data_IF_134831646329
#
_entry.id   IF_134831646329
#
_cell.length_a   1.000
_cell.length_b   1.000
_cell.length_c   1.000
_cell.angle_alpha   90.00
_cell.angle_beta   90.00
_cell.angle_gamma   90.00
#
_symmetry.space_group_name_H-M   'P 1'
#
loop_
_entity.id
_entity.type
_entity.pdbx_description
1 polymer ?
#
# COMPACT_ATOMS: atom_id res chain seq x y z
N UNK A 1 10.61 -61.99 0.29
CA UNK A 1 10.84 -61.42 1.93
C UNK A 1 9.65 -60.78 2.06
N UNK A 2 9.60 -59.77 1.43
CA UNK A 2 8.93 -58.45 1.65
C UNK A 2 6.95 -58.78 1.60
N UNK A 3 6.74 -59.53 0.64
CA UNK A 3 5.65 -60.12 0.88
C UNK A 3 4.98 -61.53 1.37
N UNK A 4 5.95 -62.35 2.20
CA UNK A 4 5.65 -62.95 3.22
C UNK A 4 5.77 -62.02 4.85
N UNK A 5 6.57 -61.30 4.84
CA UNK A 5 6.23 -60.71 6.06
C UNK A 5 5.16 -59.72 5.96
N UNK A 6 4.40 -59.32 4.71
CA UNK A 6 3.42 -58.70 4.99
C UNK A 6 2.12 -59.57 5.10
N UNK A 7 2.41 -60.61 4.47
CA UNK A 7 0.98 -61.89 5.00
C UNK A 7 1.34 -62.19 6.73
N UNK A 8 1.94 -62.05 6.88
CA UNK A 8 2.26 -62.77 8.26
C UNK A 8 1.46 -61.36 9.18
N UNK A 9 2.13 -60.06 8.77
CA UNK A 9 1.73 -58.83 9.14
C UNK A 9 0.24 -58.27 9.50
N UNK A 10 -0.51 -58.35 7.96
CA UNK A 10 -1.79 -58.67 7.91
C UNK A 10 -2.98 -59.73 8.97
N UNK A 11 -2.18 -60.98 9.06
CA UNK A 11 -3.04 -61.88 9.51
C UNK A 11 -2.62 -61.28 11.18
N UNK A 12 -1.84 -60.59 11.58
CA UNK A 12 -1.66 -60.21 12.96
C UNK A 12 -2.17 -59.24 13.41
N UNK A 13 -2.66 -57.98 12.62
CA UNK A 13 -3.66 -57.16 12.43
C UNK A 13 -4.70 -57.35 12.43
N UNK A 14 -5.25 -58.41 11.60
CA UNK A 14 -6.60 -58.87 11.68
C UNK A 14 -7.13 -59.65 12.89
N UNK A 15 -5.87 -60.19 13.57
CA UNK A 15 -6.06 -61.59 14.66
C UNK A 15 -6.31 -60.16 16.10
N UNK A 16 -5.86 -59.19 16.16
CA UNK A 16 -5.74 -58.37 17.25
C UNK A 16 -6.11 -56.73 17.08
N UNK A 17 -7.24 -56.36 16.65
CA UNK A 17 -7.50 -55.39 16.06
C UNK A 17 -7.05 -53.79 16.99
N UNK A 18 -6.64 -54.61 17.93
CA UNK A 18 -6.31 -53.47 19.40
C UNK A 18 -4.55 -53.01 19.12
N UNK A 19 -3.77 -54.32 18.31
CA UNK A 19 -2.57 -54.21 18.52
C UNK A 19 -2.16 -52.93 17.52
N UNK A 20 -1.73 -52.09 17.79
CA UNK A 20 -1.00 -51.09 17.52
C UNK A 20 0.18 -50.97 17.19
N UNK A 21 1.10 -51.96 17.08
CA UNK A 21 2.17 -52.57 16.47
C UNK A 21 2.15 -53.75 15.53
N UNK A 22 0.84 -54.26 15.29
CA UNK A 22 0.83 -54.55 14.10
C UNK A 22 0.57 -53.80 12.71
N UNK A 23 -0.40 -52.89 13.55
CA UNK A 23 -0.48 -51.78 12.29
C UNK A 23 0.79 -50.98 12.07
N UNK A 24 1.49 -50.46 12.79
CA UNK A 24 2.97 -50.12 12.38
C UNK A 24 3.64 -50.56 11.57
N UNK A 25 4.01 -52.28 11.73
CA UNK A 25 4.81 -53.30 11.41
C UNK A 25 4.00 -53.12 9.25
N UNK A 26 3.13 -53.49 9.75
CA UNK A 26 1.99 -53.59 8.54
C UNK A 26 2.76 -52.12 7.37
N UNK A 27 3.07 -50.96 8.48
CA UNK A 27 3.12 -49.76 7.45
C UNK A 27 4.30 -49.12 7.32
N UNK A 28 5.46 -49.94 7.81
CA UNK A 28 6.62 -50.13 7.44
C UNK A 28 6.87 -51.00 6.58
N UNK A 29 6.21 -52.40 6.24
CA UNK A 29 5.95 -52.96 4.95
C UNK A 29 5.56 -52.21 3.70
N UNK A 30 4.88 -51.37 3.94
CA UNK A 30 4.05 -50.63 2.58
C UNK A 30 5.22 -49.73 2.35
N UNK A 31 5.97 -48.90 3.73
CA UNK A 31 6.90 -47.95 3.14
C UNK A 31 7.64 -48.47 2.18
N UNK A 32 8.61 -49.52 2.59
CA UNK A 32 9.27 -50.24 1.90
C UNK A 32 8.89 -50.91 0.46
N UNK A 33 7.87 -50.86 0.37
CA UNK A 33 7.25 -51.21 -1.00
C UNK A 33 6.67 -49.91 -1.98
N UNK A 34 6.88 -48.82 -1.39
CA UNK A 34 6.39 -47.79 -1.55
C UNK A 34 5.13 -47.23 -1.82
N UNK A 35 4.38 -47.97 -1.14
CA UNK A 35 2.84 -47.82 -0.67
C UNK A 35 2.86 -46.23 0.01
N UNK A 36 2.87 -45.18 0.00
CA UNK A 36 2.68 -44.00 0.81
C UNK A 36 1.37 -44.07 1.19
N UNK A 37 0.16 -44.42 0.46
CA UNK A 37 -1.03 -44.11 0.55
C UNK A 37 -1.03 -45.18 1.75
N UNK A 38 -1.52 -46.43 1.45
CA UNK A 38 -1.56 -47.60 2.75
C UNK A 38 -0.83 -47.47 4.25
N UNK A 39 0.49 -47.01 3.76
CA UNK A 39 1.62 -46.82 5.00
C UNK A 39 0.57 -45.32 5.87
N UNK A 40 -0.18 -44.84 5.23
CA UNK A 40 -0.63 -43.54 6.29
C UNK A 40 -1.90 -44.09 6.71
N UNK A 41 -3.00 -44.70 6.54
CA UNK A 41 -3.66 -45.50 6.95
C UNK A 41 -3.32 -46.21 7.96
N UNK A 42 -2.28 -47.07 7.71
CA UNK A 42 -1.78 -47.87 8.87
C UNK A 42 -1.22 -46.81 9.94
N UNK A 43 -0.48 -46.03 10.04
CA UNK A 43 0.16 -45.14 10.75
C UNK A 43 -0.93 -44.34 11.81
N UNK A 44 -2.52 -44.02 10.69
CA UNK A 44 -2.83 -43.38 11.50
C UNK A 44 -3.57 -44.37 12.31
N UNK A 45 -3.87 -45.55 12.18
CA UNK A 45 -4.71 -46.33 13.15
C UNK A 45 -3.60 -46.56 14.44
N UNK A 46 -2.46 -46.76 13.73
CA UNK A 46 -1.76 -46.87 15.25
C UNK A 46 -1.24 -46.17 16.08
N UNK A 47 -1.52 -44.45 15.36
CA UNK A 47 -1.76 -43.32 16.30
C UNK A 47 -2.91 -43.32 16.94
N UNK A 48 -3.77 -43.53 16.58
CA UNK A 48 -5.73 -43.65 17.41
C UNK A 48 -5.12 -44.77 18.51
N UNK A 49 -4.85 -45.82 18.11
CA UNK A 49 -4.68 -46.76 19.16
C UNK A 49 -3.84 -46.87 20.16
N UNK A 50 -2.69 -45.40 19.73
CA UNK A 50 -1.48 -45.52 20.68
C UNK A 50 -1.27 -43.78 20.88
N UNK A 51 -1.77 -42.95 21.56
CA UNK A 51 -2.14 -41.37 21.11
C UNK A 51 0.09 -41.45 21.33
N UNK A 52 0.82 -42.14 22.77
CA UNK A 52 1.83 -41.69 22.75
C UNK A 52 3.08 -42.36 22.17
N UNK A 53 2.62 -42.98 21.01
CA UNK A 53 3.39 -43.66 20.02
C UNK A 53 4.09 -42.79 19.07
N UNK A 54 4.84 -42.06 19.34
CA UNK A 54 5.84 -40.87 18.86
C UNK A 54 6.12 -41.62 17.60
N UNK A 55 6.78 -42.61 17.29
CA UNK A 55 7.73 -43.65 15.85
C UNK A 55 6.22 -43.50 15.18
N UNK A 56 4.93 -43.55 15.16
CA UNK A 56 4.01 -43.62 14.33
C UNK A 56 3.82 -42.41 13.59
N UNK A 57 3.71 -41.29 14.49
CA UNK A 57 3.65 -39.80 14.43
C UNK A 57 4.74 -39.58 13.15
N UNK A 58 5.93 -39.72 13.98
CA UNK A 58 6.93 -39.27 13.07
C UNK A 58 6.90 -39.92 11.69
N UNK A 59 6.37 -41.23 11.54
CA UNK A 59 6.92 -41.33 9.80
C UNK A 59 5.64 -41.10 9.53
N UNK A 60 4.55 -40.97 10.04
CA UNK A 60 3.48 -40.14 9.54
C UNK A 60 3.73 -38.98 9.18
N UNK A 61 4.06 -38.33 9.90
CA UNK A 61 4.45 -36.35 10.09
C UNK A 61 5.30 -36.95 8.42
N UNK A 62 6.65 -37.40 8.33
CA UNK A 62 7.46 -36.79 7.13
C UNK A 62 6.68 -37.72 5.53
N UNK A 63 5.79 -38.20 6.01
CA UNK A 63 5.06 -38.94 5.02
C UNK A 63 3.84 -37.76 4.13
N UNK A 64 3.21 -36.95 5.79
CA UNK A 64 2.50 -36.06 5.25
C UNK A 64 2.97 -35.04 4.33
N UNK A 65 4.51 -34.49 4.85
CA UNK A 65 5.03 -33.35 4.33
C UNK A 65 5.86 -33.83 2.77
N UNK A 66 5.68 -35.18 2.50
CA UNK A 66 6.45 -35.45 1.19
C UNK A 66 5.13 -35.61 0.07
N UNK A 67 3.55 -35.42 0.61
CA UNK A 67 2.40 -35.49 0.30
C UNK A 67 1.85 -33.67 -0.14
N UNK A 68 2.79 -33.53 0.93
CA UNK A 68 2.46 -31.84 1.11
C UNK A 68 1.23 -31.04 1.99
N UNK A 69 0.85 -32.19 2.82
CA UNK A 69 -0.21 -31.94 3.55
C UNK A 69 0.29 -31.44 4.96
N UNK A 70 0.53 -29.98 4.77
CA UNK A 70 1.57 -29.34 6.16
C UNK A 70 0.71 -29.42 7.18
N UNK A 71 -0.69 -29.30 7.27
CA UNK A 71 -1.49 -28.82 8.61
C UNK A 71 -1.13 -29.88 9.55
N UNK A 72 -1.11 -31.11 9.07
CA UNK A 72 -1.45 -32.58 9.26
C UNK A 72 0.34 -32.88 9.46
N UNK A 73 1.05 -32.77 9.29
CA UNK A 73 2.40 -33.31 9.64
C UNK A 73 2.87 -32.23 10.56
N UNK A 74 2.59 -31.15 11.05
CA UNK A 74 2.54 -29.84 11.56
C UNK A 74 2.28 -30.50 12.67
N UNK A 75 0.75 -30.84 12.98
CA UNK A 75 0.10 -31.37 14.75
C UNK A 75 1.16 -32.47 15.03
N UNK A 76 1.65 -33.69 14.10
CA UNK A 76 2.12 -34.60 14.38
C UNK A 76 3.46 -34.51 14.61
N UNK A 77 4.29 -33.46 14.57
CA UNK A 77 5.58 -32.81 14.72
C UNK A 77 5.48 -32.37 16.20
N UNK A 78 4.05 -31.64 16.29
CA UNK A 78 4.22 -30.85 17.44
C UNK A 78 3.39 -31.73 18.39
N UNK A 79 2.88 -32.82 18.70
CA UNK A 79 2.52 -33.88 19.62
C UNK A 79 3.78 -34.97 19.12
N UNK A 80 4.87 -34.99 18.82
CA UNK A 80 5.86 -35.60 19.27
C UNK A 80 6.81 -34.72 20.25
N UNK A 81 6.47 -35.13 20.97
CA UNK A 81 6.98 -34.75 22.57
C UNK A 81 8.60 -34.77 22.13
N UNK A 82 9.02 -34.12 22.48
CA UNK A 82 10.28 -33.49 22.66
C UNK A 82 11.15 -32.18 22.54
N UNK A 83 10.56 -31.40 23.13
CA UNK A 83 11.73 -30.01 23.53
C UNK A 83 12.77 -29.92 23.33
N UNK A 84 13.96 -31.22 23.00
CA UNK A 84 15.47 -30.90 22.44
C UNK A 84 15.45 -31.99 21.33
N UNK A 85 14.54 -31.97 20.48
CA UNK A 85 15.27 -32.25 19.44
C UNK A 85 15.36 -30.98 18.50
N UNK A 86 16.41 -30.98 17.65
CA UNK A 86 16.55 -30.38 16.49
C UNK A 86 16.15 -30.86 15.09
N UNK A 87 16.23 -31.64 14.69
CA UNK A 87 15.66 -32.43 13.75
C UNK A 87 13.81 -32.01 13.73
N UNK A 88 13.70 -32.59 15.20
CA UNK A 88 12.12 -32.30 14.59
C UNK A 88 11.37 -30.62 14.49
N UNK A 89 12.32 -29.88 14.61
CA UNK A 89 11.67 -28.32 15.10
C UNK A 89 12.11 -28.00 13.20
N UNK A 90 13.23 -28.35 12.85
CA UNK A 90 13.54 -28.12 11.42
C UNK A 90 12.23 -28.88 10.54
N UNK A 91 11.67 -29.77 10.62
CA UNK A 91 11.02 -30.73 10.11
C UNK A 91 10.00 -29.71 10.24
N UNK A 92 9.14 -29.33 11.46
CA UNK A 92 8.14 -28.59 11.78
C UNK A 92 8.06 -27.27 11.02
N UNK A 93 9.64 -26.45 11.00
CA UNK A 93 10.08 -25.43 10.40
C UNK A 93 9.65 -25.14 8.55
N UNK A 94 10.03 -26.28 8.54
CA UNK A 94 9.94 -26.85 6.73
C UNK A 94 8.25 -26.47 7.04
N UNK A 95 7.37 -27.30 7.38
CA UNK A 95 6.03 -27.19 7.35
C UNK A 95 5.59 -25.70 7.48
N UNK A 96 5.82 -24.60 8.60
CA UNK A 96 6.11 -23.44 8.63
C UNK A 96 6.17 -22.68 7.34
N UNK A 97 7.09 -22.41 6.72
CA UNK A 97 7.49 -21.87 5.81
C UNK A 97 6.95 -22.33 4.57
N UNK A 98 6.16 -24.07 4.37
CA UNK A 98 5.13 -24.51 3.00
C UNK A 98 4.09 -23.81 3.38
N UNK A 99 3.37 -23.42 4.77
CA UNK A 99 2.33 -22.53 4.83
C UNK A 99 2.14 -20.99 4.82
N UNK A 100 3.45 -20.70 4.57
CA UNK A 100 3.43 -18.97 4.78
C UNK A 100 3.60 -18.34 6.11
N UNK A 101 4.06 -19.21 6.90
CA UNK A 101 3.90 -18.86 8.48
C UNK A 101 5.99 -18.83 8.58
N UNK A 102 6.43 -17.42 8.19
CA UNK A 102 7.91 -17.11 8.11
C UNK A 102 8.57 -17.10 9.95
N UNK A 103 7.86 -16.59 10.45
CA UNK A 103 7.80 -16.26 11.80
C UNK A 103 8.09 -17.17 12.74
N UNK A 104 7.04 -18.49 12.76
CA UNK A 104 6.94 -19.70 13.28
C UNK A 104 8.03 -20.32 12.60
N UNK A 105 8.26 -20.26 11.61
CA UNK A 105 9.75 -21.31 11.11
C UNK A 105 10.63 -20.68 11.54
N UNK A 106 11.01 -19.06 11.72
CA UNK A 106 12.21 -18.77 12.78
C UNK A 106 12.70 -18.71 14.03
N UNK A 107 11.62 -18.75 14.45
CA UNK A 107 11.35 -19.25 15.94
C UNK A 107 11.93 -20.84 16.46
N UNK A 108 11.21 -21.89 15.78
CA UNK A 108 11.82 -23.70 15.61
C UNK A 108 13.34 -23.55 14.61
N UNK A 109 13.28 -22.78 13.83
CA UNK A 109 15.05 -23.05 13.45
C UNK A 109 15.95 -22.16 14.57
N UNK A 110 15.72 -20.98 14.86
CA UNK A 110 16.36 -20.60 16.20
C UNK A 110 16.61 -21.48 17.34
N UNK A 111 15.73 -21.87 17.32
CA UNK A 111 15.56 -22.87 18.64
C UNK A 111 16.25 -24.67 18.29
N UNK A 112 16.34 -24.75 17.15
CA UNK A 112 17.53 -25.65 16.44
C UNK A 112 18.57 -25.80 16.88
N UNK A 113 18.94 -24.29 16.22
CA UNK A 113 20.51 -24.01 15.86
C UNK A 113 21.03 -23.96 17.62
N UNK A 114 20.40 -23.31 18.22
CA UNK A 114 21.14 -23.69 20.06
C UNK A 114 21.06 -25.42 20.59
N UNK A 115 20.51 -25.94 20.09
CA UNK A 115 20.78 -27.08 20.32
C UNK A 115 21.50 -27.74 19.67
N UNK A 116 21.66 -27.40 18.45
CA UNK A 116 22.93 -27.88 17.63
C UNK A 116 24.38 -27.35 17.54
N UNK A 117 25.30 -27.14 17.52
CA UNK A 117 26.46 -26.49 17.85
C UNK A 117 26.94 -25.96 16.26
N UNK A 118 26.66 -26.93 15.34
CA UNK A 118 27.18 -27.11 13.95
C UNK A 118 26.44 -26.91 12.91
N UNK A 119 24.69 -25.87 13.24
CA UNK A 119 23.81 -26.11 12.46
C UNK A 119 23.81 -25.15 11.62
N UNK A 120 24.91 -25.49 10.87
CA UNK A 120 25.03 -23.90 9.47
C UNK A 120 23.93 -24.18 8.53
N UNK A 121 22.81 -24.92 8.34
CA UNK A 121 21.50 -25.44 7.91
C UNK A 121 20.62 -24.54 8.19
N UNK A 122 20.27 -24.70 9.64
CA UNK A 122 19.22 -23.57 10.34
C UNK A 122 19.55 -22.02 10.18
N UNK A 123 21.10 -21.73 10.29
CA UNK A 123 21.28 -20.07 9.87
C UNK A 123 21.23 -19.96 8.68
N UNK A 124 21.41 -20.92 7.86
CA UNK A 124 21.25 -20.69 6.12
C UNK A 124 20.14 -20.59 5.85
N UNK A 125 18.75 -21.90 6.34
CA UNK A 125 17.41 -21.12 6.27
C UNK A 125 16.81 -20.02 7.02
N UNK A 126 17.42 -20.01 8.00
CA UNK A 126 16.96 -18.74 8.74
C UNK A 126 17.37 -17.48 7.34
N UNK A 127 18.45 -17.16 7.23
CA UNK A 127 18.61 -16.24 6.32
C UNK A 127 18.01 -16.05 5.35
N UNK A 128 17.37 -17.28 4.55
CA UNK A 128 16.92 -16.85 3.08
C UNK A 128 15.55 -16.75 3.57
N UNK A 129 14.77 -16.95 4.30
CA UNK A 129 13.30 -16.69 4.94
C UNK A 129 13.72 -14.81 5.30
N UNK A 130 14.56 -14.49 5.82
CA UNK A 130 14.72 -12.72 6.58
C UNK A 130 14.47 -12.34 4.72
N UNK A 131 15.46 -12.88 3.88
CA UNK A 131 16.17 -12.17 2.49
C UNK A 131 14.31 -12.37 2.03
N UNK A 132 13.70 -13.21 1.89
CA UNK A 132 12.64 -13.51 1.18
C UNK A 132 11.85 -12.46 1.81
N UNK A 133 12.05 -12.01 2.96
CA UNK A 133 10.67 -11.13 3.60
C UNK A 133 11.15 -9.96 3.79
N UNK A 134 12.57 -9.33 2.41
CA UNK A 134 12.93 -8.00 2.29
C UNK A 134 14.03 -7.60 3.55
N UNK A 135 14.09 -8.45 4.89
CA UNK A 135 14.69 -8.39 5.93
C UNK A 135 16.36 -8.76 5.71
N UNK A 136 16.92 -7.64 4.76
CA UNK A 136 18.61 -8.10 4.17
C UNK A 136 19.14 -7.88 4.97
N UNK A 137 18.90 -6.97 6.47
CA UNK A 137 19.93 -6.73 7.52
C UNK A 137 20.26 -8.00 8.38
N UNK A 138 19.02 -8.55 8.69
CA UNK A 138 19.22 -9.62 9.54
C UNK A 138 19.08 -10.85 8.75
N UNK A 139 19.40 -11.16 7.19
CA UNK A 139 19.78 -12.00 6.42
C UNK A 139 21.22 -11.88 6.51
N UNK A 140 21.54 -11.26 6.27
CA UNK A 140 23.26 -10.59 6.61
C UNK A 140 23.80 -11.21 7.81
N UNK A 141 23.35 -10.82 9.20
CA UNK A 141 23.57 -11.16 10.55
C UNK A 141 23.84 -13.00 10.46
N UNK A 142 22.47 -13.64 9.90
CA UNK A 142 22.51 -15.05 9.74
C UNK A 142 23.34 -15.68 9.19
N UNK A 143 23.17 -15.01 7.71
CA UNK A 143 24.59 -15.87 7.30
C UNK A 143 26.13 -15.65 7.60
N UNK A 144 26.36 -14.22 8.18
CA UNK A 144 27.54 -14.29 8.96
C UNK A 144 27.46 -15.20 10.09
N UNK A 145 26.69 -15.48 10.64
CA UNK A 145 26.85 -16.66 11.65
C UNK A 145 27.11 -18.08 11.27
N UNK A 146 26.22 -18.57 10.06
CA UNK A 146 26.61 -19.91 8.81
C UNK A 146 27.94 -19.70 8.83
N UNK A 147 28.33 -18.84 7.98
CA UNK A 147 30.10 -19.03 7.47
C UNK A 147 31.02 -18.92 9.18
N UNK A 148 30.61 -17.86 9.93
CA UNK A 148 31.43 -18.73 11.61
C UNK A 148 31.33 -19.98 12.01
N UNK A 149 30.60 -20.64 11.59
CA UNK A 149 30.50 -22.21 11.75
C UNK A 149 31.36 -22.71 10.72
N UNK A 150 30.80 -22.72 9.36
CA UNK A 150 31.61 -23.07 8.40
C UNK A 150 32.05 -21.83 7.32
N UNK A 151 33.54 -21.87 7.44
CA UNK A 151 33.99 -20.74 6.14
C UNK A 151 33.46 -21.07 5.13
N UNK A 152 33.49 -22.21 4.08
CA UNK A 152 33.81 -23.18 3.21
C UNK A 152 32.21 -23.62 2.52
N UNK A 153 31.04 -23.59 3.36
CA UNK A 153 29.67 -23.35 3.39
C UNK A 153 29.16 -22.73 2.02
N UNK A 154 29.05 -23.37 0.85
CA UNK A 154 29.21 -22.91 -0.23
C UNK A 154 27.62 -22.02 -0.71
N UNK A 155 26.58 -23.33 -0.23
CA UNK A 155 25.47 -22.22 -0.31
C UNK A 155 25.40 -20.50 0.53
N UNK A 156 25.47 -20.55 1.98
CA UNK A 156 26.00 -19.30 2.72
C UNK A 156 27.26 -18.74 1.90
N UNK A 157 28.05 -19.08 1.43
CA UNK A 157 28.94 -18.08 0.75
C UNK A 157 28.31 -17.50 -0.44
N UNK A 158 27.47 -18.05 -1.44
CA UNK A 158 26.60 -17.79 -2.55
C UNK A 158 26.03 -16.82 -1.74
N UNK A 159 24.91 -16.91 -0.88
CA UNK A 159 23.98 -15.87 -0.53
C UNK A 159 24.48 -14.72 0.28
N UNK A 160 25.81 -15.21 1.13
CA UNK A 160 26.59 -13.32 1.44
C UNK A 160 26.71 -12.77 0.17
N UNK A 161 27.41 -13.47 -0.45
CA UNK A 161 27.81 -12.21 -1.17
C UNK A 161 26.31 -11.76 -2.14
N UNK A 162 25.46 -11.69 -2.38
CA UNK A 162 24.55 -11.33 -2.48
C UNK A 162 23.59 -10.15 -1.81
N UNK A 163 23.76 -10.99 -0.57
CA UNK A 163 23.22 -10.15 0.05
C UNK A 163 23.71 -8.77 0.53
N UNK A 164 25.38 -9.27 1.12
CA UNK A 164 26.00 -7.95 0.56
C UNK A 164 25.91 -6.77 -0.05
N UNK A 165 26.01 -7.52 -1.16
CA UNK A 165 26.31 -6.18 -2.16
C UNK A 165 24.51 -5.54 -2.22
N UNK A 166 23.47 -6.36 -2.07
CA UNK A 166 22.36 -5.49 -1.82
C UNK A 166 22.20 -4.91 -0.90
N UNK A 167 22.75 -4.99 0.75
CA UNK A 167 22.48 -4.26 1.71
C UNK A 167 23.24 -3.15 1.31
N UNK A 168 24.80 -3.11 0.35
CA UNK A 168 25.66 -2.00 0.36
C UNK A 168 25.00 -0.78 -0.32
N UNK A 169 24.32 -1.57 -1.15
CA UNK A 169 23.33 -0.80 -2.46
C UNK A 169 22.11 0.30 -1.77
N UNK A 170 21.51 -0.38 -0.83
CA UNK A 170 20.13 0.09 -0.11
C UNK A 170 20.89 1.53 1.12
N UNK A 171 21.91 0.79 1.62
CA UNK A 171 22.82 1.34 2.62
C UNK A 171 23.22 2.91 2.25
N UNK A 172 24.01 2.98 1.26
CA UNK A 172 24.11 3.87 0.29
C UNK A 172 22.93 4.74 -0.20
N UNK A 173 22.16 4.43 -0.72
CA UNK A 173 20.37 4.54 -1.23
C UNK A 173 20.09 5.69 -0.12
N UNK A 174 19.85 4.97 1.22
CA UNK A 174 19.47 5.57 2.72
C UNK A 174 20.24 6.87 2.63
N UNK A 175 21.72 6.65 2.85
CA UNK A 175 22.49 7.48 2.74
C UNK A 175 22.96 8.97 1.89
N UNK A 176 22.24 8.84 0.72
CA UNK A 176 21.92 10.08 -0.09
C UNK A 176 20.81 10.75 0.18
N UNK A 177 19.48 10.04 0.77
CA UNK A 177 18.38 10.42 0.90
C UNK A 177 18.66 11.42 2.17
N UNK A 178 19.53 10.86 2.75
CA UNK A 178 20.26 11.56 4.43
C UNK A 178 20.37 13.02 4.30
N UNK A 179 21.46 13.03 3.10
CA UNK A 179 22.00 14.09 2.62
C UNK A 179 21.53 15.04 1.55
N UNK A 180 19.82 14.76 0.98
CA UNK A 180 19.29 15.33 0.29
C UNK A 180 19.50 15.11 -1.24
N UNK A 181 20.50 14.23 -1.54
CA UNK A 181 20.74 14.11 -2.99
C UNK A 181 20.05 12.87 -3.79
N UNK A 182 18.72 13.01 -3.93
CA UNK A 182 17.66 12.51 -4.79
C UNK A 182 17.92 12.17 -5.57
N UNK A 183 18.40 12.78 -6.12
CA UNK A 183 19.23 12.08 -7.69
C UNK A 183 19.70 10.74 -7.80
N UNK A 184 20.97 10.72 -6.76
CA UNK A 184 21.69 9.91 -6.72
C UNK A 184 21.10 8.51 -5.76
N UNK A 185 20.34 9.17 -4.80
CA UNK A 185 19.41 7.72 -4.05
C UNK A 185 18.75 6.81 -5.24
N UNK A 186 17.87 7.83 -6.41
CA UNK A 186 16.98 7.47 -6.95
C UNK A 186 18.06 6.30 -8.05
N UNK A 187 19.04 6.77 -8.58
CA UNK A 187 20.21 5.73 -9.18
C UNK A 187 20.38 4.88 -8.70
N UNK A 188 20.57 4.67 -7.40
CA UNK A 188 21.20 3.14 -6.43
C UNK A 188 19.74 2.75 -6.37
N UNK A 189 18.40 2.85 -5.86
CA UNK A 189 17.23 1.67 -5.98
C UNK A 189 17.25 1.46 -7.51
N UNK A 190 17.30 1.70 -8.58
CA UNK A 190 17.68 1.59 -9.79
C UNK A 190 18.70 0.21 -10.18
N UNK A 191 19.34 0.19 -9.28
CA UNK A 191 20.36 -0.88 -9.36
C UNK A 191 20.32 -1.52 -8.69
N UNK A 192 19.19 -1.83 -7.43
CA UNK A 192 19.13 -2.41 -6.23
C UNK A 192 18.26 -3.25 -7.41
N UNK A 193 16.91 -2.67 -7.62
CA UNK A 193 15.66 -3.57 -8.75
C UNK A 193 16.98 -4.45 -9.93
N UNK A 194 17.64 -4.03 -10.34
CA UNK A 194 18.51 -4.61 -11.29
C UNK A 194 19.29 -5.77 -10.66
N UNK A 195 20.07 -5.60 -9.51
CA UNK A 195 20.76 -6.60 -8.97
C UNK A 195 19.82 -7.91 -8.21
N UNK A 196 18.61 -7.58 -7.54
CA UNK A 196 17.78 -8.36 -7.28
C UNK A 196 16.26 -8.17 -8.23
N UNK A 197 16.38 -8.52 -9.27
CA UNK A 197 14.67 -9.05 -10.18
C UNK A 197 13.98 -10.40 -9.09
N UNK A 198 14.09 -10.87 -8.77
CA UNK A 198 13.88 -12.31 -8.63
C UNK A 198 12.64 -11.85 -7.16
N UNK A 199 12.93 -11.59 -6.14
CA UNK A 199 12.43 -11.29 -4.46
C UNK A 199 11.54 -9.81 -4.79
N UNK A 200 10.31 -9.81 -4.84
CA UNK A 200 9.28 -8.73 -5.47
C UNK A 200 8.97 -7.78 -4.77
N UNK A 201 9.05 -8.00 -3.23
CA UNK A 201 9.20 -7.12 -2.16
C UNK A 201 10.67 -5.77 -2.09
N UNK A 202 11.98 -5.95 -2.79
CA UNK A 202 13.28 -5.31 -2.60
C UNK A 202 12.24 -4.24 -4.17
N UNK A 203 11.62 -5.02 -4.68
CA UNK A 203 10.91 -4.06 -6.37
C UNK A 203 10.60 -2.83 -5.69
N UNK A 204 9.25 -3.58 -4.69
CA UNK A 204 8.15 -2.68 -4.27
C UNK A 204 8.42 -1.84 -3.23
N UNK A 205 9.87 -1.97 -2.46
CA UNK A 205 10.37 -0.75 -0.99
C UNK A 205 11.18 -0.12 -2.02
N UNK A 206 11.96 -0.50 -3.49
CA UNK A 206 12.71 0.31 -3.84
C UNK A 206 11.86 1.49 -4.72
N UNK A 207 10.90 1.32 -5.19
CA UNK A 207 9.94 1.95 -5.64
C UNK A 207 9.09 2.67 -4.66
N UNK A 208 8.74 2.38 -3.69
CA UNK A 208 8.36 2.97 -2.97
C UNK A 208 9.56 4.46 -2.18
N UNK A 209 10.84 4.27 -2.34
CA UNK A 209 11.67 4.96 -1.91
C UNK A 209 12.34 6.03 -2.89
N UNK A 210 11.89 5.38 -4.34
CA UNK A 210 12.07 6.46 -5.26
C UNK A 210 10.74 7.92 -5.66
N UNK A 211 9.82 6.69 -5.01
CA UNK A 211 8.65 7.84 -5.00
C UNK A 211 8.79 8.87 -4.27
N UNK A 212 9.24 8.65 -2.91
CA UNK A 212 9.73 9.54 -1.62
C UNK A 212 10.74 10.46 -2.55
N UNK A 213 11.81 10.04 -3.34
CA UNK A 213 12.91 11.03 -3.24
C UNK A 213 12.12 12.12 -4.19
N UNK A 214 11.38 11.76 -5.20
CA UNK A 214 10.49 12.60 -6.65
C UNK A 214 9.13 13.20 -5.67
N UNK A 215 8.80 13.26 -4.33
CA UNK A 215 7.49 13.64 -3.91
C UNK A 215 7.47 15.57 -4.14
N UNK A 216 8.71 15.86 -4.41
CA UNK A 216 8.69 17.51 -5.18
C UNK A 216 8.53 18.01 -6.50
N UNK A 217 8.38 16.68 -7.27
CA UNK A 217 8.67 16.29 -9.11
C UNK A 217 6.86 15.88 -9.34
N UNK A 218 6.77 15.99 -10.29
CA UNK A 218 5.14 15.74 -11.07
C UNK A 218 5.55 14.43 -11.32
N UNK A 219 6.76 14.00 -11.96
CA UNK A 219 6.90 12.51 -12.09
C UNK A 219 6.59 11.57 -10.96
N UNK A 220 6.54 11.94 -9.87
CA UNK A 220 6.26 10.95 -8.58
C UNK A 220 4.79 10.41 -9.04
N UNK A 221 3.81 10.99 -9.24
CA UNK A 221 2.34 10.27 -9.48
C UNK A 221 2.57 9.18 -9.70
N UNK A 222 3.33 9.01 -10.96
CA UNK A 222 3.44 7.51 -11.46
C UNK A 222 3.63 6.46 -10.61
N UNK A 223 4.62 6.97 -10.57
CA UNK A 223 5.52 5.66 -9.60
C UNK A 223 5.00 5.91 -7.95
N UNK A 224 4.72 6.45 -7.53
CA UNK A 224 3.30 6.05 -6.16
C UNK A 224 2.42 5.65 -6.86
N UNK A 225 1.97 5.86 -8.08
CA UNK A 225 0.80 4.88 -8.58
C UNK A 225 1.08 3.49 -8.94
N UNK A 226 2.18 3.03 -9.15
CA UNK A 226 2.94 1.71 -9.40
C UNK A 226 2.91 1.01 -8.18
N UNK A 227 3.08 1.88 -7.30
CA UNK A 227 3.19 1.07 -5.77
C UNK A 227 1.88 1.10 -4.82
N UNK A 228 1.39 1.62 -5.33
CA UNK A 228 -0.20 1.92 -4.87
C UNK A 228 -1.10 1.05 -5.81
N UNK A 229 -0.79 0.16 -6.19
CA UNK A 229 -1.45 -1.06 -7.29
C UNK A 229 -1.04 -2.66 -7.06
N UNK A 230 0.11 -2.16 -6.34
CA UNK A 230 0.33 -3.24 -5.24
C UNK A 230 0.23 -3.66 -4.02
N UNK A 231 0.27 -2.42 -3.09
CA UNK A 231 -0.54 -1.86 -1.65
C UNK A 231 -1.10 -0.93 -1.56
N UNK A 232 -2.10 -1.02 -1.51
CA UNK A 232 -3.41 -0.08 -1.77
C UNK A 232 -3.05 1.02 -0.63
N UNK A 233 -2.97 0.15 0.73
CA UNK A 233 -2.59 0.70 1.79
C UNK A 233 -1.34 1.13 2.33
N UNK A 234 -0.27 1.58 1.34
CA UNK A 234 0.84 1.94 2.16
C UNK A 234 0.98 3.64 2.35
N UNK A 235 0.65 3.24 3.30
CA UNK A 235 0.81 4.94 4.05
C UNK A 235 1.78 6.22 3.48
N UNK A 236 3.00 5.99 3.22
CA UNK A 236 4.13 6.34 3.03
C UNK A 236 3.94 7.01 1.55
N UNK A 237 3.49 5.90 0.61
CA UNK A 237 3.30 6.28 -1.15
C UNK A 237 2.39 7.26 -1.25
N UNK A 238 1.13 6.94 -0.57
CA UNK A 238 -0.16 7.67 -0.55
C UNK A 238 0.41 9.32 0.01
N UNK A 239 0.91 9.35 0.95
CA UNK A 239 1.76 10.28 1.89
C UNK A 239 2.65 11.38 0.26
N UNK A 240 3.62 10.62 0.29
CA UNK A 240 4.25 11.05 -1.17
C UNK A 240 3.71 11.40 -2.76
N UNK A 241 2.24 11.01 -3.00
CA UNK A 241 1.55 11.12 -4.14
C UNK A 241 0.70 12.37 -4.04
N UNK A 242 0.31 12.77 -2.63
CA UNK A 242 -0.77 13.21 -2.25
C UNK A 242 0.09 15.16 -2.13
N UNK A 243 1.36 14.84 -1.97
CA UNK A 243 2.54 15.76 -1.89
C UNK A 243 2.25 16.34 -3.21
N UNK A 244 2.81 15.29 -3.89
CA UNK A 244 3.21 15.49 -5.60
C UNK A 244 1.63 16.16 -5.98
N UNK A 245 0.88 16.01 -6.14
CA UNK A 245 -0.66 16.05 -6.44
C UNK A 245 -0.71 17.82 -5.63
N UNK A 246 -0.33 17.83 -4.54
CA UNK A 246 -0.29 19.85 -4.07
C UNK A 246 0.34 20.53 -5.18
N UNK A 247 1.23 19.94 -5.83
CA UNK A 247 2.37 20.67 -6.66
C UNK A 247 1.51 21.12 -8.00
N UNK A 248 1.08 19.70 -8.12
CA UNK A 248 0.04 19.65 -9.72
C UNK A 248 -1.40 20.53 -9.55
N UNK A 249 -1.39 21.04 -8.24
CA UNK A 249 -2.86 22.00 -8.02
C UNK A 249 -3.86 21.16 -7.71
N UNK A 250 -4.12 19.32 -8.12
CA UNK A 250 -4.90 18.87 -7.90
C UNK A 250 -5.01 18.45 -6.42
N UNK A 251 -5.85 19.09 -5.64
CA UNK A 251 -5.76 19.45 -4.51
C UNK A 251 -7.14 18.31 -3.74
N UNK A 252 -8.55 17.78 -4.56
CA UNK A 252 -8.98 16.95 -4.72
C UNK A 252 -8.49 15.53 -4.32
N UNK A 253 -7.75 14.72 -5.04
CA UNK A 253 -6.92 13.93 -5.60
C UNK A 253 -6.06 13.85 -4.01
N UNK A 254 -5.27 14.90 -3.83
CA UNK A 254 -4.38 14.88 -2.37
C UNK A 254 -5.28 14.99 -1.22
N UNK A 255 -6.53 15.01 -1.21
CA UNK A 255 -7.38 15.23 -0.09
C UNK A 255 -7.84 13.36 0.07
N UNK A 256 -8.18 13.12 -0.78
CA UNK A 256 -8.50 11.24 -1.03
C UNK A 256 -7.59 10.99 -0.84
N UNK A 257 -6.37 11.25 -1.07
CA UNK A 257 -4.36 10.17 -0.60
C UNK A 257 -5.11 10.55 0.95
N UNK A 258 -4.79 11.37 1.06
CA UNK A 258 -4.41 12.22 3.09
C UNK A 258 -5.54 10.98 4.12
N UNK A 259 -6.97 11.21 3.11
CA UNK A 259 -8.11 10.36 3.95
C UNK A 259 -7.84 8.61 3.49
N UNK A 260 -7.61 8.14 2.96
CA UNK A 260 -7.05 7.03 2.78
C UNK A 260 -5.77 6.77 3.48
N UNK A 261 -4.31 7.46 4.09
CA UNK A 261 -3.65 7.29 4.45
C UNK A 261 -3.91 7.27 5.86
N UNK A 262 -4.72 8.48 6.63
CA UNK A 262 -5.37 8.69 7.83
C UNK A 262 -6.26 7.35 8.51
N UNK A 263 -6.79 6.55 7.25
CA UNK A 263 -7.59 5.37 8.04
C UNK A 263 -6.97 4.26 8.43
N UNK A 264 -5.54 4.54 7.69
CA UNK A 264 -4.73 2.87 7.63
C UNK A 264 -3.51 3.55 8.87
N UNK A 265 -3.46 4.92 9.40
CA UNK A 265 -2.70 5.37 10.48
C UNK A 265 -3.07 6.10 11.48
N UNK A 266 -3.01 5.49 12.68
CA UNK A 266 -3.64 6.17 14.13
C UNK A 266 -2.49 7.51 14.42
N UNK A 267 -3.69 8.35 14.23
CA UNK A 267 -2.91 9.98 14.99
C UNK A 267 -1.12 10.14 14.42
N UNK A 268 -1.01 9.55 13.26
CA UNK A 268 0.13 10.78 12.21
C UNK A 268 0.07 12.04 12.05
N UNK A 269 0.52 12.83 12.41
CA UNK A 269 0.32 14.49 12.98
C UNK A 269 1.21 14.81 11.21
N UNK A 270 1.40 14.23 10.65
CA UNK A 270 2.09 14.29 8.73
C UNK A 270 0.91 14.75 7.87
N UNK A 271 -0.06 14.13 8.43
CA UNK A 271 -1.15 13.23 7.27
C UNK A 271 -2.33 14.67 7.79
N UNK A 272 -2.35 14.56 9.27
CA UNK A 272 -3.23 15.48 9.41
C UNK A 272 -2.85 17.03 9.19
N UNK A 273 -1.67 17.49 8.79
CA UNK A 273 -0.92 18.93 8.53
C UNK A 273 -1.30 18.81 7.29
N UNK A 274 -1.05 17.65 6.32
CA UNK A 274 -1.28 17.63 4.98
C UNK A 274 -2.94 17.93 4.62
N UNK A 275 -3.32 17.01 5.04
CA UNK A 275 -4.71 17.46 5.14
C UNK A 275 -5.46 18.74 5.10
N UNK A 276 -5.25 19.40 5.97
CA UNK A 276 -5.50 20.73 6.34
C UNK A 276 -4.71 21.31 5.33
N UNK A 277 -3.94 21.38 5.00
CA UNK A 277 -3.01 21.68 3.76
C UNK A 277 -3.73 21.82 2.92
N UNK A 278 -3.83 20.69 2.26
CA UNK A 278 -4.90 20.40 1.18
C UNK A 278 -6.26 21.24 1.09
N UNK A 279 -7.35 20.51 1.65
CA UNK A 279 -8.22 21.81 2.21
C UNK A 279 -8.25 23.08 1.90
N UNK A 280 -7.31 23.75 2.55
CA UNK A 280 -6.99 24.75 2.49
C UNK A 280 -6.65 25.66 1.11
N UNK A 281 -5.79 24.97 0.81
CA UNK A 281 -6.18 24.72 -0.99
C UNK A 281 -6.96 25.08 -1.60
N UNK A 282 -7.67 24.12 -1.49
CA UNK A 282 -8.85 23.45 -2.19
C UNK A 282 -9.72 24.83 -2.07
N UNK A 283 -10.36 25.64 -0.95
CA UNK A 283 -10.90 26.59 -0.49
C UNK A 283 -10.55 27.68 -1.10
N UNK A 284 -9.16 27.87 -1.03
CA UNK A 284 -8.00 28.88 -1.82
C UNK A 284 -8.46 29.20 -2.96
N UNK A 285 -8.45 27.95 -3.71
CA UNK A 285 -8.92 27.59 -5.01
C UNK A 285 -9.84 27.98 -5.79
N UNK A 286 -11.28 27.61 -5.16
CA UNK A 286 -12.13 27.68 -4.96
C UNK A 286 -12.92 29.31 -4.56
N UNK A 287 -11.98 30.19 -4.11
CA UNK A 287 -12.55 31.43 -3.92
C UNK A 287 -12.12 32.27 -5.21
N UNK A 288 -13.11 32.79 -5.62
CA UNK A 288 -13.28 33.94 -6.84
C UNK A 288 -12.35 35.53 -6.44
N UNK A 289 -11.05 35.54 -7.23
CA UNK A 289 -10.90 36.65 -7.10
C UNK A 289 -11.59 37.70 -7.96
N UNK A 290 -12.12 38.68 -7.72
CA UNK A 290 -13.03 39.53 -8.57
C UNK A 290 -12.04 40.27 -9.38
N UNK A 291 -11.32 40.76 -8.79
CA UNK A 291 -10.20 42.31 -9.35
C UNK A 291 -9.41 41.45 -10.46
N UNK A 292 -8.80 40.20 -9.67
CA UNK A 292 -8.33 39.58 -10.98
C UNK A 292 -9.04 38.77 -12.52
N UNK A 293 -10.51 38.50 -11.73
CA UNK A 293 -11.66 38.62 -12.98
C UNK A 293 -11.55 39.62 -14.45
N UNK A 294 -11.33 40.81 -13.36
CA UNK A 294 -11.91 42.19 -14.34
C UNK A 294 -10.55 42.71 -14.79
N UNK A 295 -9.36 42.32 -14.17
CA UNK A 295 -8.21 42.40 -14.15
C UNK A 295 -7.62 44.11 -14.28
N UNK A 296 -8.19 44.34 -12.94
CA UNK A 296 -8.37 45.51 -12.33
C UNK A 296 -7.40 45.43 -10.90
N UNK A 297 -6.38 46.60 -10.33
CA UNK A 297 -5.69 46.66 -9.19
C UNK A 297 -6.60 46.92 -8.48
N UNK A 298 -6.31 46.36 -6.96
CA UNK A 298 -6.98 46.33 -5.54
C UNK A 298 -7.55 47.78 -5.41
N UNK A 299 -6.95 48.57 -5.81
CA UNK A 299 -7.24 50.13 -5.40
C UNK A 299 -8.00 50.92 -6.70
N UNK A 300 -8.47 49.44 -7.30
CA UNK A 300 -9.24 50.18 -8.75
C UNK A 300 -10.45 51.03 -8.06
N UNK A 301 -10.32 52.28 -8.85
CA UNK A 301 -11.66 53.17 -9.08
C UNK A 301 -12.96 52.61 -9.41
N UNK A 302 -14.30 53.00 -9.17
CA UNK A 302 -15.49 52.46 -9.61
C UNK A 302 -15.64 52.41 -11.35
N UNK A 303 -15.02 54.04 -11.42
CA UNK A 303 -15.31 54.19 -12.91
C UNK A 303 -13.90 52.94 -14.04
N UNK A 304 -12.99 52.71 -13.50
CA UNK A 304 -12.16 51.90 -13.49
C UNK A 304 -12.58 50.04 -14.39
N UNK A 305 -13.18 49.96 -12.72
CA UNK A 305 -13.65 48.63 -12.84
C UNK A 305 -15.16 48.70 -13.91
N UNK A 306 -15.73 49.72 -13.87
CA UNK A 306 -17.14 49.48 -15.34
C UNK A 306 -16.19 49.74 -16.66
N UNK A 307 -15.17 50.26 -16.90
CA UNK A 307 -14.94 50.42 -18.24
C UNK A 307 -14.22 48.74 -18.33
N UNK A 308 -13.58 48.27 -17.29
CA UNK A 308 -12.83 46.69 -17.43
C UNK A 308 -14.46 45.56 -17.58
N UNK A 309 -15.17 45.79 -17.00
CA UNK A 309 -16.60 45.21 -17.44
C UNK A 309 -16.98 45.25 -18.43
N UNK A 310 -17.13 46.35 -19.44
CA UNK A 310 -17.50 46.09 -20.51
C UNK A 310 -17.35 45.96 -21.50
N UNK A 311 -15.96 46.21 -21.15
CA UNK A 311 -14.65 45.39 -22.10
C UNK A 311 -14.79 44.09 -22.66
N UNK A 312 -14.63 43.71 -21.02
CA UNK A 312 -14.90 41.67 -21.29
C UNK A 312 -16.41 41.13 -20.92
N UNK A 313 -17.26 41.76 -20.85
CA UNK A 313 -18.28 41.28 -21.29
C UNK A 313 -18.46 41.56 -22.76
N UNK A 314 -18.53 42.55 -23.47
CA UNK A 314 -18.50 43.03 -24.63
C UNK A 314 -17.56 41.54 -25.31
N UNK A 315 -16.68 40.66 -24.71
CA UNK A 315 -15.88 40.15 -25.40
C UNK A 315 -16.61 38.42 -25.19
N UNK A 316 -16.91 38.19 -24.13
CA UNK A 316 -16.90 36.68 -23.59
C UNK A 316 -18.62 37.03 -23.44
N UNK A 317 -19.12 37.62 -24.76
CA UNK A 317 -20.95 37.61 -24.50
C UNK A 317 -21.31 35.99 -25.50
N UNK A 318 -22.02 35.42 -24.79
CA UNK A 318 -22.46 33.94 -25.40
C UNK A 318 -22.48 33.79 -27.06
N UNK A 319 -23.14 35.34 -27.59
CA UNK A 319 -23.47 35.82 -28.85
C UNK A 319 -22.16 35.72 -29.82
N UNK A 320 -21.26 35.87 -29.36
CA UNK A 320 -20.09 36.03 -29.93
C UNK A 320 -19.36 34.69 -30.21
N UNK A 321 -20.06 33.40 -30.10
CA UNK A 321 -18.90 32.13 -29.82
C UNK A 321 -20.44 31.18 -30.89
N UNK A 322 -19.43 30.90 -32.05
CA UNK A 322 -20.31 29.77 -32.60
C UNK A 322 -20.85 27.95 -32.28
N UNK A 323 -19.99 27.29 -31.95
CA UNK A 323 -19.70 26.13 -30.92
C UNK A 323 -20.81 26.22 -29.61
N UNK A 324 -21.28 25.27 -28.97
CA UNK A 324 -21.89 25.15 -28.30
C UNK A 324 -21.08 24.78 -26.52
N UNK A 325 -19.69 24.11 -26.76
CA UNK A 325 -18.97 24.03 -25.59
C UNK A 325 -17.98 25.61 -25.26
N UNK A 326 -18.17 26.22 -26.47
CA UNK A 326 -17.48 27.93 -26.55
C UNK A 326 -18.13 28.42 -25.63
N UNK A 327 -19.89 28.54 -26.47
CA UNK A 327 -20.81 29.41 -25.66
C UNK A 327 -20.80 28.84 -24.05
N UNK A 328 -20.79 27.43 -23.78
CA UNK A 328 -20.83 27.42 -22.13
C UNK A 328 -19.60 27.76 -21.55
N UNK A 329 -18.17 27.53 -22.11
CA UNK A 329 -17.05 28.26 -21.49
C UNK A 329 -17.55 30.10 -21.49
N UNK A 330 -17.94 30.66 -22.50
CA UNK A 330 -18.21 32.26 -22.05
C UNK A 330 -19.30 32.30 -21.96
N UNK A 331 -20.43 31.78 -21.37
CA UNK A 331 -21.06 31.63 -20.56
C UNK A 331 -20.94 31.72 -18.55
N UNK A 332 -19.91 30.46 -18.70
CA UNK A 332 -19.21 30.79 -17.12
C UNK A 332 -18.94 31.89 -17.25
N UNK A 333 -17.91 32.35 -18.35
CA UNK A 333 -16.97 33.50 -18.01
C UNK A 333 -17.39 35.23 -17.79
N UNK A 334 -18.49 35.28 -18.70
CA UNK A 334 -19.40 36.35 -18.46
C UNK A 334 -20.18 36.50 -16.90
N UNK A 335 -20.56 35.10 -16.32
CA UNK A 335 -21.22 35.01 -14.72
C UNK A 335 -20.25 35.28 -14.22
N UNK A 336 -18.76 35.10 -14.25
CA UNK A 336 -17.83 35.74 -13.38
C UNK A 336 -17.36 36.95 -13.49
N UNK A 337 -17.26 37.35 -14.98
CA UNK A 337 -17.27 38.87 -15.13
C UNK A 337 -18.59 39.91 -14.16
N UNK A 338 -20.09 39.22 -14.58
CA UNK A 338 -20.95 40.23 -13.83
C UNK A 338 -20.62 40.32 -12.16
N UNK A 339 -20.43 38.96 -12.03
CA UNK A 339 -20.48 38.78 -10.07
C UNK A 339 -19.26 39.52 -10.08
N UNK A 340 -18.24 39.75 -10.55
CA UNK A 340 -16.93 40.90 -10.47
C UNK A 340 -17.63 42.00 -10.14
N UNK A 341 -18.70 42.37 -11.21
CA UNK A 341 -18.72 43.91 -11.05
C UNK A 341 -19.84 44.09 -10.08
N UNK A 342 -20.77 43.36 -9.76
CA UNK A 342 -21.53 43.58 -8.86
C UNK A 342 -20.79 43.55 -7.67
N UNK A 343 -19.81 43.10 -6.87
CA UNK A 343 -19.00 42.79 -5.48
C UNK A 343 -17.94 44.19 -5.78
N UNK A 344 -17.30 44.52 -6.66
CA UNK A 344 -16.51 45.56 -6.90
C UNK A 344 -17.35 46.98 -6.74
N UNK A 345 -18.55 46.99 -7.08
CA UNK A 345 -19.03 48.17 -7.85
C UNK A 345 -19.86 48.96 -6.46
N UNK A 346 -20.26 47.65 -5.51
CA UNK A 346 -21.31 47.73 -4.32
C UNK A 346 -20.45 48.30 -2.90
N UNK A 347 -19.96 49.35 -2.44
CA UNK A 347 -19.21 50.02 -1.44
C UNK A 347 -19.25 49.06 -0.41
N UNK A 348 -20.05 48.17 0.47
CA UNK A 348 -20.43 47.23 1.69
C UNK A 348 -19.61 45.79 0.79
N UNK A 349 -20.53 45.33 0.00
CA UNK A 349 -19.87 43.87 -1.16
C UNK A 349 -18.36 44.01 -0.89
N UNK A 350 -17.86 45.30 -1.65
CA UNK A 350 -16.05 45.44 -1.94
C UNK A 350 -15.81 45.13 -0.41
N UNK A 351 -16.18 45.80 0.68
CA UNK A 351 -15.38 46.03 1.47
C UNK A 351 -15.73 44.91 2.42
N UNK A 352 -16.91 44.33 2.55
CA UNK A 352 -16.52 42.33 2.80
C UNK A 352 -15.48 42.00 2.05
N UNK A 353 -15.58 41.78 1.26
CA UNK A 353 -14.11 41.12 -0.02
C UNK A 353 -12.88 41.47 0.17
N UNK A 354 -12.95 43.26 0.84
CA UNK A 354 -11.16 43.19 0.94
C UNK A 354 -10.99 42.97 2.16
N UNK A 355 -12.03 42.34 3.25
CA UNK A 355 -11.64 42.01 4.18
C UNK A 355 -11.30 40.59 4.58
N UNK A 356 -11.73 40.14 3.00
CA UNK A 356 -11.47 38.44 3.51
C UNK A 356 -12.54 37.34 3.39
N UNK A 357 -13.45 38.01 3.36
CA UNK A 357 -14.94 37.48 3.43
C UNK A 357 -15.61 37.52 1.68
N UNK A 358 -16.10 36.73 0.68
CA UNK A 358 -16.34 36.42 -0.07
C UNK A 358 -18.12 36.93 0.11
N UNK A 359 -18.69 37.93 -0.83
CA UNK A 359 -20.11 38.37 0.29
C UNK A 359 -20.98 37.48 -0.85
N UNK A 360 -20.67 36.57 -1.98
CA UNK A 360 -21.37 35.97 -2.68
C UNK A 360 -21.15 34.24 -3.03
N UNK A 361 -20.20 34.16 -1.46
CA UNK A 361 -20.01 32.60 -0.87
C UNK A 361 -21.20 32.25 -0.49
N UNK A 362 -21.64 31.14 -0.62
CA UNK A 362 -22.83 30.16 -0.08
C UNK A 362 -23.07 29.95 1.75
N UNK A 363 -21.06 29.88 2.16
CA UNK A 363 -20.88 29.39 3.15
C UNK A 363 -21.31 30.74 4.55
N UNK A 364 -20.88 31.83 3.49
CA UNK A 364 -20.54 33.18 4.59
C UNK A 364 -21.98 33.76 4.66
N UNK A 365 -23.02 32.94 4.27
CA UNK A 365 -24.72 33.73 4.49
C UNK A 365 -25.12 32.53 5.30
N UNK A 366 -24.56 31.78 6.27
CA UNK A 366 -25.33 31.10 7.09
C UNK A 366 -25.52 31.66 9.14
N UNK A 367 -25.00 33.05 8.66
CA UNK A 367 -24.96 33.82 9.67
C UNK A 367 -25.80 35.02 10.26
N UNK A 368 -27.13 34.68 9.20
CA UNK A 368 -28.05 35.84 9.19
C UNK A 368 -29.56 35.27 8.32
N UNK A 369 -30.51 35.07 9.15
CA UNK A 369 -31.51 34.69 8.72
C UNK A 369 -32.32 35.41 7.44
N UNK A 370 -32.18 35.05 6.23
CA UNK A 370 -32.73 34.96 4.91
C UNK A 370 -33.25 34.11 4.06
N UNK A 371 -34.71 33.61 3.75
CA UNK A 371 -34.92 32.55 2.81
C UNK A 371 -34.62 32.13 1.87
N UNK A 372 -33.14 32.42 1.12
CA UNK A 372 -32.50 32.14 0.18
C UNK A 372 -31.68 30.51 -0.16
N UNK A 373 -32.17 29.50 0.40
CA UNK A 373 -31.79 28.43 -0.27
C UNK A 373 -32.38 27.58 -0.43
N UNK A 374 -32.39 27.28 -2.15
CA UNK A 374 -32.50 25.93 -2.77
C UNK A 374 -32.34 26.06 -4.28
N UNK A 375 -31.81 25.58 -5.10
CA UNK A 375 -30.73 25.87 -6.06
C UNK A 375 -31.00 27.20 -6.89
N UNK A 376 -29.14 26.59 -7.30
CA UNK A 376 -28.75 27.68 -7.98
C UNK A 376 -29.37 27.92 -9.60
N UNK A 377 -30.70 27.31 -9.78
CA UNK A 377 -31.45 26.80 -11.44
C UNK A 377 -32.42 27.86 -11.01
N UNK A 378 -32.83 28.49 -9.90
CA UNK A 378 -33.80 29.23 -9.43
C UNK A 378 -32.90 30.46 -8.83
N UNK A 379 -32.08 31.25 -9.47
CA UNK A 379 -32.27 32.62 -9.17
C UNK A 379 -33.44 33.67 -10.04
N UNK A 380 -34.19 33.64 -8.92
CA UNK A 380 -35.65 34.36 -9.50
C UNK A 380 -35.17 35.80 -9.23
N UNK A 381 -34.45 36.34 -10.01
CA UNK A 381 -34.02 37.63 -10.68
C UNK A 381 -32.72 37.74 -11.92
N UNK A 382 -31.85 36.95 -12.13
CA UNK A 382 -31.04 36.91 -12.71
C UNK A 382 -31.13 36.05 -14.14
N UNK A 383 -31.77 36.25 -14.92
CA UNK A 383 -32.02 35.76 -16.04
C UNK A 383 -30.82 36.48 -17.01
N UNK A 384 -30.09 36.64 -17.27
CA UNK A 384 -28.93 37.77 -18.04
C UNK A 384 -29.38 37.64 -19.60
N UNK A 385 -30.22 36.54 -20.04
CA UNK A 385 -30.94 36.76 -21.47
C UNK A 385 -32.48 36.05 -21.12
N UNK A 386 -32.88 36.31 -20.32
CA UNK A 386 -34.89 35.93 -20.14
C UNK A 386 -35.35 37.29 -20.69
N UNK A 387 -36.59 37.24 -21.27
CA UNK A 387 -37.68 38.38 -21.48
C UNK A 387 -38.80 38.15 -20.66
N UNK A 388 -38.65 37.74 -18.99
CA UNK A 388 -39.54 37.45 -18.31
C UNK A 388 -38.97 38.79 -16.94
N UNK A 389 -40.37 39.50 -16.95
CA UNK A 389 -40.11 40.41 -15.82
C UNK A 389 -40.27 40.28 -14.31
N UNK A 390 -38.97 39.57 -14.08
CA UNK A 390 -38.41 39.67 -12.56
C UNK A 390 -37.78 41.06 -12.39
N UNK A 391 -37.21 41.17 -11.25
CA UNK A 391 -36.79 42.95 -10.74
C UNK A 391 -35.21 43.27 -11.14
N UNK A 392 -34.67 42.41 -12.10
CA UNK A 392 -33.46 42.07 -12.47
C UNK A 392 -33.56 41.91 -13.73
N UNK A 393 -34.20 42.99 -14.85
CA UNK A 393 -34.19 42.77 -16.38
C UNK A 393 -32.77 43.79 -16.78
N UNK A 394 -31.74 43.65 -17.75
CA UNK A 394 -31.46 44.30 -18.46
C UNK A 394 -31.55 44.69 -19.44
N UNK A 395 -32.35 45.64 -19.82
CA UNK A 395 -31.99 46.55 -21.33
C UNK A 395 -31.09 47.28 -21.37
N UNK A 396 -30.36 46.41 -22.57
CA UNK A 396 -29.18 47.73 -23.22
C UNK A 396 -30.05 48.20 -24.24
N UNK A 397 -29.90 49.81 -24.22
CA UNK A 397 -30.19 50.66 -25.25
C UNK A 397 -28.24 50.79 -25.53
N UNK A 398 -28.17 50.58 -26.72
CA UNK A 398 -26.80 51.26 -27.71
C UNK A 398 -27.57 51.82 -28.94
N UNK A 399 -27.09 53.31 -28.26
CA UNK A 399 -27.31 54.42 -28.97
C UNK A 399 -26.34 54.82 -30.08
#
# INVERSE_FOLDING_TARGET
>A
AAFLILITVCSLAEADSDNYIAYYRRATVYLAMGKSKAAICDLSKAVELRQDFTSARLQRGHLLLKQGKFDEAEDDFKNVVCVWDAELRELRAECYIKEGEPSKAISDLKAAAKLKNDNTEAFYKISRIYYQLGDHELSLSEVRECLKLDQDHKQCFSLYKQVKKLNKEIESAEEFIREGRYQDAINKYESVMKTEPDVPVYATRAKERICHCLSKAAEAIKVCTEVLQLESTNVNALKDRAEAYLLEDLYEEAIKDYETAQANSENDQQIREGLERAQKMLKQSQKRDYYKILGVKRNAQKQEIIKAYRKLASQWHPDNFQSEEEKKKAEKKFIDIAAAKEVLTDPEMRRKFDAGEDPLDAESQQGGGNPFHRNWNTWQGFNPFGSGGGPFTFKFHFS
#
